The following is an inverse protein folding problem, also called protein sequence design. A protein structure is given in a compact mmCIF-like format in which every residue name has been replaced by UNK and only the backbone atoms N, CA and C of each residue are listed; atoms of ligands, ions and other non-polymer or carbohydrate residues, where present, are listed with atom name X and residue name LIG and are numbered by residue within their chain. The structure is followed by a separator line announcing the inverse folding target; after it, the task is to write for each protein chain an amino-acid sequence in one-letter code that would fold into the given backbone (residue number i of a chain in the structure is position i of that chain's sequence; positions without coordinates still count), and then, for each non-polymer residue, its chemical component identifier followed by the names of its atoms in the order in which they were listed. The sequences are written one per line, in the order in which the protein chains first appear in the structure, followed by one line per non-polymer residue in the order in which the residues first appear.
data_IF_583196207610
#
_entry.id   IF_583196207610
#
_cell.length_a   1.000
_cell.length_b   1.000
_cell.length_c   1.000
_cell.angle_alpha   90.00
_cell.angle_beta   90.00
_cell.angle_gamma   90.00
#
_symmetry.space_group_name_H-M   'P 1'
#
loop_
_entity.id
_entity.type
_entity.pdbx_description
1 polymer ?
#
# COMPACT_ATOMS: atom_id res chain seq x y z
N UNK A 1 99.53 17.99 46.71
CA UNK A 1 99.59 17.87 48.06
C UNK A 1 98.66 16.46 48.32
N UNK A 2 98.72 15.69 49.20
CA UNK A 2 97.95 14.59 49.30
C UNK A 2 97.07 14.53 50.38
N UNK A 3 95.79 14.11 50.33
CA UNK A 3 94.48 13.90 51.14
C UNK A 3 93.19 13.11 50.24
N UNK A 4 93.13 11.77 49.72
CA UNK A 4 92.50 10.72 50.09
C UNK A 4 91.51 11.13 51.10
N UNK A 5 89.91 11.09 50.89
CA UNK A 5 89.31 9.34 50.81
C UNK A 5 87.86 9.95 49.98
N UNK A 6 87.26 8.72 49.26
CA UNK A 6 87.75 7.30 49.23
C UNK A 6 86.28 6.90 48.30
N UNK A 7 86.08 6.90 47.20
CA UNK A 7 85.59 5.70 46.33
C UNK A 7 84.08 5.19 46.66
N UNK A 8 83.44 5.05 45.44
CA UNK A 8 82.64 4.00 45.21
C UNK A 8 81.07 4.83 44.93
N UNK A 9 79.74 4.36 44.15
CA UNK A 9 79.55 4.16 43.07
C UNK A 9 77.70 3.92 43.18
N UNK A 10 77.47 3.80 42.06
CA UNK A 10 75.98 3.22 41.31
C UNK A 10 75.05 4.43 41.56
N UNK A 11 73.77 4.55 40.64
CA UNK A 11 72.72 4.39 40.20
C UNK A 11 71.55 5.05 41.59
N UNK A 12 71.54 6.20 41.48
CA UNK A 12 69.97 6.96 41.81
C UNK A 12 69.89 8.05 41.14
N UNK A 13 70.88 8.78 39.91
CA UNK A 13 70.11 10.09 39.08
C UNK A 13 69.34 9.89 38.14
N UNK A 14 67.89 9.66 38.70
CA UNK A 14 66.72 9.65 38.05
C UNK A 14 65.50 10.36 38.92
N UNK A 15 64.84 9.93 40.09
CA UNK A 15 63.85 10.10 40.94
C UNK A 15 64.50 11.84 41.53
N UNK A 16 65.38 12.36 41.43
CA UNK A 16 66.19 13.39 42.23
C UNK A 16 65.65 14.89 41.06
N UNK A 17 64.99 14.55 40.12
CA UNK A 17 64.42 16.00 38.81
C UNK A 17 63.20 15.36 38.92
N UNK A 18 62.35 15.59 40.04
CA UNK A 18 60.91 15.21 39.64
C UNK A 18 60.39 16.29 40.95
N UNK A 19 61.47 16.91 41.92
CA UNK A 19 60.79 17.69 43.12
C UNK A 19 60.83 19.23 42.72
N UNK A 20 61.64 19.38 41.61
CA UNK A 20 61.84 20.71 41.26
C UNK A 20 61.39 21.64 39.92
N UNK A 21 59.98 21.55 40.01
CA UNK A 21 59.38 22.45 38.71
C UNK A 21 57.96 22.51 39.56
N UNK A 22 57.86 22.82 40.24
CA UNK A 22 56.05 23.18 40.48
C UNK A 22 55.85 24.63 39.96
N UNK A 23 54.98 25.04 39.59
CA UNK A 23 54.65 26.17 38.43
C UNK A 23 53.49 27.07 39.52
N UNK A 24 53.99 27.78 39.70
CA UNK A 24 53.11 28.93 40.85
C UNK A 24 51.70 28.50 40.47
N UNK A 25 51.28 28.00 41.74
CA UNK A 25 49.61 28.39 42.19
C UNK A 25 49.40 29.52 41.83
N UNK A 26 48.25 30.07 41.11
CA UNK A 26 47.99 31.12 41.01
C UNK A 26 47.01 31.17 42.66
N UNK A 27 47.66 32.22 43.73
CA UNK A 27 47.05 32.42 44.34
C UNK A 27 46.22 33.49 44.24
N UNK A 28 44.63 33.10 43.61
CA UNK A 28 43.84 33.97 43.43
C UNK A 28 43.21 33.94 44.83
N UNK A 29 43.29 34.96 45.97
CA UNK A 29 42.97 35.31 46.66
C UNK A 29 41.66 35.25 46.96
N UNK A 30 41.00 34.03 47.58
CA UNK A 30 39.86 33.74 47.56
C UNK A 30 39.02 35.00 49.03
N UNK A 31 38.58 35.98 48.36
CA UNK A 31 37.73 36.89 48.78
C UNK A 31 36.74 36.50 49.19
N UNK A 32 36.41 36.04 50.53
CA UNK A 32 34.98 35.13 51.15
C UNK A 32 34.31 36.63 51.53
N UNK A 33 33.75 36.95 50.70
CA UNK A 33 32.73 38.33 50.07
C UNK A 33 31.26 37.14 49.45
N UNK A 34 30.04 36.98 50.34
CA UNK A 34 28.67 36.57 49.88
C UNK A 34 28.59 35.49 48.85
N UNK A 35 29.37 34.00 49.48
CA UNK A 35 28.65 32.88 48.44
C UNK A 35 27.40 32.78 49.20
N UNK A 36 26.33 33.55 48.33
CA UNK A 36 24.92 33.26 48.22
C UNK A 36 25.08 31.35 48.56
N UNK A 37 24.57 31.08 49.54
CA UNK A 37 24.55 29.47 49.50
C UNK A 37 23.53 29.07 48.74
N UNK A 38 23.40 28.77 47.57
CA UNK A 38 22.10 28.37 47.32
C UNK A 38 21.55 27.27 47.54
N UNK A 39 19.97 27.30 47.94
CA UNK A 39 19.45 26.43 48.68
C UNK A 39 19.23 24.93 48.00
N UNK A 40 19.82 23.79 48.59
CA UNK A 40 19.89 22.66 48.05
C UNK A 40 18.53 22.46 47.47
N UNK A 41 17.65 22.39 48.32
CA UNK A 41 16.11 21.80 47.67
C UNK A 41 15.81 22.79 46.48
N UNK A 42 16.24 24.10 46.10
CA UNK A 42 15.90 24.77 44.77
C UNK A 42 16.72 24.20 43.72
N UNK A 43 18.06 23.87 43.97
CA UNK A 43 19.09 23.01 42.72
C UNK A 43 18.34 21.53 42.52
N UNK A 44 17.83 20.68 44.00
CA UNK A 44 17.22 19.44 43.50
C UNK A 44 15.99 19.39 42.82
N UNK A 45 15.10 20.43 43.18
CA UNK A 45 13.68 20.26 41.98
C UNK A 45 14.06 21.55 40.61
N UNK A 46 14.63 21.93 40.63
CA UNK A 46 15.34 22.49 39.15
C UNK A 46 15.88 21.63 37.92
N UNK A 47 16.81 20.56 39.12
CA UNK A 47 18.00 19.55 38.37
C UNK A 47 16.31 18.36 38.22
N UNK A 48 15.41 17.97 38.62
CA UNK A 48 14.39 17.06 38.87
C UNK A 48 13.41 17.61 37.53
N UNK A 49 12.96 19.10 37.29
CA UNK A 49 11.94 19.22 36.60
C UNK A 49 12.65 19.64 34.97
N UNK A 50 14.06 19.98 34.85
CA UNK A 50 14.88 19.64 33.75
C UNK A 50 15.04 18.09 33.26
N UNK A 51 15.14 17.24 34.28
CA UNK A 51 15.11 16.22 34.11
C UNK A 51 14.10 15.23 33.09
N UNK A 52 12.66 15.64 33.62
CA UNK A 52 11.60 15.58 33.22
C UNK A 52 11.29 16.00 32.08
N UNK A 53 11.74 17.31 31.77
CA UNK A 53 11.58 17.82 30.15
C UNK A 53 12.86 17.31 29.03
N UNK A 54 14.30 16.63 30.00
CA UNK A 54 15.13 16.25 29.10
C UNK A 54 14.44 14.85 28.48
N UNK A 55 13.67 13.87 29.25
CA UNK A 55 13.06 12.85 28.76
C UNK A 55 12.17 13.04 27.98
N UNK A 56 11.33 13.95 28.11
CA UNK A 56 10.02 14.35 26.91
C UNK A 56 10.62 14.90 25.65
N UNK A 57 11.98 15.62 25.46
CA UNK A 57 12.99 15.65 24.80
C UNK A 57 13.86 14.58 23.66
N UNK A 58 13.89 13.78 24.72
CA UNK A 58 14.38 12.29 24.28
C UNK A 58 13.30 11.46 23.59
N UNK A 59 12.41 10.95 24.55
CA UNK A 59 11.08 10.49 23.55
C UNK A 59 10.37 11.23 22.26
N UNK A 60 10.64 12.73 21.99
CA UNK A 60 10.74 13.09 20.82
C UNK A 60 11.03 12.53 19.52
N UNK A 61 12.87 12.45 19.76
CA UNK A 61 13.80 12.64 19.20
C UNK A 61 13.65 10.94 18.55
N UNK A 62 12.84 9.91 19.53
CA UNK A 62 12.37 8.48 19.27
C UNK A 62 11.23 8.23 18.87
N UNK A 63 10.47 9.37 18.37
CA UNK A 63 8.64 9.58 17.78
C UNK A 63 7.84 8.70 18.84
N UNK A 64 8.54 8.55 20.48
CA UNK A 64 7.56 7.55 21.18
C UNK A 64 6.45 7.88 21.32
N UNK A 65 5.98 9.42 21.72
CA UNK A 65 4.69 9.93 21.78
C UNK A 65 4.28 11.09 20.90
N UNK A 66 5.01 11.94 20.37
CA UNK A 66 4.61 13.05 19.29
C UNK A 66 5.30 13.32 18.29
N UNK A 67 4.96 13.66 17.35
CA UNK A 67 5.54 13.99 16.10
C UNK A 67 6.35 15.04 16.14
N UNK A 68 7.29 14.55 14.91
CA UNK A 68 8.85 15.93 15.29
C UNK A 68 8.49 17.13 14.85
N UNK A 69 8.07 18.27 15.36
CA UNK A 69 7.91 19.35 14.83
C UNK A 69 9.00 20.29 15.46
N UNK A 70 10.42 20.81 14.58
CA UNK A 70 11.50 21.46 14.93
C UNK A 70 11.09 22.93 15.69
N UNK A 71 10.14 23.29 15.76
CA UNK A 71 9.45 24.60 16.44
C UNK A 71 9.01 24.00 18.23
N UNK A 72 8.93 22.93 18.10
CA UNK A 72 8.07 22.03 19.87
C UNK A 72 9.37 21.86 20.15
N UNK A 73 10.20 21.37 19.75
CA UNK A 73 12.08 20.77 20.34
C UNK A 73 12.44 22.23 20.63
N UNK A 74 12.55 22.84 19.70
CA UNK A 74 13.59 24.40 20.36
C UNK A 74 12.75 24.98 21.10
N UNK A 75 11.28 25.45 21.05
CA UNK A 75 10.79 25.97 22.64
C UNK A 75 10.59 24.83 23.88
N UNK A 76 10.78 23.73 23.83
CA UNK A 76 11.51 22.71 24.78
C UNK A 76 12.26 23.12 25.06
N UNK A 77 14.10 22.79 24.70
CA UNK A 77 15.24 23.31 24.56
C UNK A 77 15.16 24.39 25.29
N UNK A 78 14.90 25.34 24.58
CA UNK A 78 14.94 26.82 25.30
C UNK A 78 14.46 27.22 26.16
N UNK A 79 13.30 26.14 26.90
CA UNK A 79 12.49 26.18 28.39
C UNK A 79 13.33 25.75 29.54
N UNK A 80 13.63 24.56 29.19
CA UNK A 80 14.75 24.07 29.59
C UNK A 80 16.16 24.37 30.00
N UNK A 81 16.54 25.18 28.90
CA UNK A 81 17.89 26.01 29.90
C UNK A 81 17.42 27.19 30.32
N UNK A 82 16.03 27.94 30.24
CA UNK A 82 15.50 29.07 31.27
C UNK A 82 15.61 28.66 32.52
N UNK A 83 14.99 27.36 32.70
CA UNK A 83 14.78 26.50 34.13
C UNK A 83 15.86 26.11 34.41
N UNK A 84 17.29 26.09 33.66
CA UNK A 84 18.50 25.49 34.39
C UNK A 84 18.91 27.05 35.16
N UNK A 85 18.97 28.25 34.20
CA UNK A 85 19.27 29.83 33.97
C UNK A 85 18.79 30.02 35.60
N UNK A 86 17.58 30.24 35.39
CA UNK A 86 17.04 30.87 36.57
C UNK A 86 16.92 30.12 38.42
N UNK A 87 16.96 28.30 38.07
CA UNK A 87 17.09 27.59 38.94
C UNK A 87 18.52 27.88 39.69
N UNK A 88 19.59 27.70 38.98
CA UNK A 88 21.36 28.01 39.35
C UNK A 88 21.22 29.32 39.73
N UNK A 89 20.31 30.24 39.92
CA UNK A 89 20.07 31.51 40.03
C UNK A 89 21.64 32.86 39.00
N UNK A 90 21.64 32.06 37.94
CA UNK A 90 23.29 32.91 37.55
C UNK A 90 22.88 34.28 37.36
N UNK A 91 22.06 34.74 37.43
CA UNK A 91 22.17 36.22 37.19
C UNK A 91 22.36 36.46 34.92
N UNK A 92 21.82 38.07 35.54
CA UNK A 92 22.07 38.44 33.88
C UNK A 92 23.51 38.27 33.91
N UNK A 93 23.90 38.22 32.29
CA UNK A 93 25.53 38.10 31.70
C UNK A 93 26.24 39.68 31.80
N UNK A 94 25.34 40.92 32.02
CA UNK A 94 25.85 41.84 32.50
C UNK A 94 26.02 42.62 33.84
N UNK A 95 25.62 41.73 34.81
CA UNK A 95 25.39 42.05 36.12
C UNK A 95 26.37 41.59 36.83
N UNK A 96 26.50 42.43 38.03
CA UNK A 96 27.36 42.07 39.27
C UNK A 96 27.55 40.67 39.42
N UNK A 97 25.96 40.29 39.67
CA UNK A 97 25.57 38.84 40.68
C UNK A 97 25.87 37.45 39.56
N UNK A 98 26.48 37.95 38.04
CA UNK A 98 26.61 37.07 37.43
C UNK A 98 27.68 35.79 37.76
N UNK A 99 27.99 34.56 38.01
CA UNK A 99 28.64 33.58 38.25
C UNK A 99 29.05 32.79 37.00
N UNK A 100 30.02 33.55 36.20
CA UNK A 100 30.81 33.62 35.05
C UNK A 100 30.81 31.53 35.03
N UNK A 101 31.58 31.03 35.62
CA UNK A 101 31.99 29.94 35.93
C UNK A 101 30.70 28.71 35.86
N UNK A 102 30.21 29.12 37.27
CA UNK A 102 28.80 28.17 37.30
C UNK A 102 27.84 28.75 35.66
N UNK A 103 27.81 29.41 34.96
CA UNK A 103 27.01 29.32 33.54
C UNK A 103 27.90 29.40 32.60
N UNK A 104 29.19 29.13 32.78
CA UNK A 104 30.08 28.28 31.74
C UNK A 104 29.35 26.81 31.63
N UNK A 105 29.80 26.06 32.82
CA UNK A 105 29.62 24.68 33.51
C UNK A 105 28.19 24.27 32.73
N UNK A 106 26.71 25.06 33.74
CA UNK A 106 25.71 24.72 33.11
C UNK A 106 25.48 24.70 31.57
N UNK A 107 26.12 26.06 30.53
CA UNK A 107 25.77 25.95 29.20
C UNK A 107 26.39 25.12 28.71
N UNK A 108 27.53 24.21 28.94
CA UNK A 108 28.09 23.47 28.59
C UNK A 108 27.41 22.14 28.74
N UNK A 109 27.41 21.91 30.04
CA UNK A 109 26.89 20.25 30.38
C UNK A 109 24.84 20.61 29.63
N UNK A 110 24.69 21.41 29.80
CA UNK A 110 23.26 21.43 28.76
C UNK A 110 23.39 21.25 27.45
N UNK A 111 24.46 21.94 26.37
CA UNK A 111 25.10 22.01 25.14
C UNK A 111 25.26 20.20 25.19
N UNK A 112 26.09 19.60 25.95
CA UNK A 112 26.76 18.07 25.50
C UNK A 112 25.50 17.59 25.97
N UNK A 113 24.46 17.81 26.91
CA UNK A 113 23.36 16.55 27.23
C UNK A 113 21.93 16.54 26.04
N UNK A 114 22.19 17.69 25.57
CA UNK A 114 20.64 18.05 24.57
C UNK A 114 21.55 17.42 22.99
N UNK A 115 22.45 17.69 22.76
CA UNK A 115 23.25 16.86 21.44
C UNK A 115 23.18 14.84 21.85
N UNK A 116 23.30 14.87 22.98
CA UNK A 116 23.33 13.43 23.54
C UNK A 116 22.40 12.60 22.52
N UNK A 117 21.19 12.73 22.87
CA UNK A 117 19.81 12.21 21.92
C UNK A 117 20.14 12.36 20.55
N UNK A 118 20.19 13.22 20.09
CA UNK A 118 20.76 13.31 18.47
C UNK A 118 21.96 12.70 17.96
N UNK A 119 22.84 12.63 18.41
CA UNK A 119 24.32 11.94 18.08
C UNK A 119 23.78 10.08 18.13
N UNK A 120 22.89 9.53 19.51
CA UNK A 120 22.17 8.69 19.48
C UNK A 120 21.23 8.03 18.51
N UNK A 121 20.55 8.89 17.82
CA UNK A 121 19.28 8.74 16.60
C UNK A 121 20.34 8.41 15.55
N UNK A 122 21.59 9.46 15.36
CA UNK A 122 22.15 9.62 13.81
C UNK A 122 23.17 8.47 14.22
N UNK A 123 23.46 7.67 14.95
CA UNK A 123 24.31 6.60 15.01
C UNK A 123 23.64 5.10 15.38
N UNK A 124 22.57 5.27 16.42
CA UNK A 124 22.01 3.69 16.46
C UNK A 124 20.60 3.56 15.65
N UNK A 125 20.09 4.52 15.35
CA UNK A 125 18.44 4.87 14.53
C UNK A 125 18.25 4.33 13.11
N UNK A 126 19.56 3.93 12.61
CA UNK A 126 19.94 3.77 11.50
C UNK A 126 19.79 4.79 10.29
N UNK A 127 20.15 4.63 9.28
CA UNK A 127 20.18 5.31 7.94
C UNK A 127 19.16 5.39 7.20
N UNK A 128 17.87 4.35 7.03
CA UNK A 128 16.98 4.34 6.18
C UNK A 128 15.74 3.59 7.54
N UNK A 129 14.42 3.43 7.04
CA UNK A 129 12.92 2.73 7.30
C UNK A 129 12.47 2.80 6.26
N UNK A 130 11.74 1.57 5.77
CA UNK A 130 10.25 1.30 5.53
C UNK A 130 9.14 1.57 6.01
N UNK A 131 8.47 2.95 5.50
CA UNK A 131 7.59 3.25 6.15
C UNK A 131 6.13 2.85 5.64
N UNK A 132 5.56 3.44 4.41
CA UNK A 132 4.42 2.70 3.75
C UNK A 132 4.41 2.32 2.38
N UNK A 133 3.69 1.02 1.92
CA UNK A 133 3.31 0.80 0.80
C UNK A 133 2.58 1.64 -0.34
N UNK A 134 2.16 2.60 -1.18
CA UNK A 134 0.86 2.84 -1.35
C UNK A 134 0.79 2.34 -2.88
N UNK A 135 -0.87 2.17 -2.96
CA UNK A 135 -0.74 1.58 -4.47
C UNK A 135 -1.44 2.83 -5.12
N UNK A 136 -1.23 2.92 -6.46
CA UNK A 136 -2.31 3.79 -7.35
C UNK A 136 -3.91 3.33 -7.61
N UNK A 137 -4.40 4.07 -7.74
CA UNK A 137 -5.89 3.66 -7.87
C UNK A 137 -6.43 2.99 -8.81
N UNK A 138 -5.90 2.81 -9.77
CA UNK A 138 -5.83 2.19 -11.31
C UNK A 138 -5.11 0.40 -10.61
N UNK A 139 -4.42 0.39 -9.86
CA UNK A 139 -3.92 -0.80 -8.88
C UNK A 139 -2.76 -1.05 -9.77
N UNK A 140 -1.94 -0.32 -11.02
CA UNK A 140 -0.80 -0.33 -11.85
C UNK A 140 0.78 -0.04 -10.89
N UNK A 141 0.46 0.90 -10.34
CA UNK A 141 1.63 1.22 -10.01
C UNK A 141 1.86 1.10 -8.03
N UNK A 142 2.81 0.63 -7.46
CA UNK A 142 2.92 0.41 -6.05
C UNK A 142 4.11 1.32 -5.65
N UNK A 143 4.08 2.21 -4.78
CA UNK A 143 4.73 3.14 -4.62
C UNK A 143 5.26 3.00 -3.39
N UNK A 144 6.89 2.35 -2.82
CA UNK A 144 7.19 2.33 -1.29
C UNK A 144 8.00 3.82 -1.29
N UNK A 145 7.79 4.00 0.33
CA UNK A 145 8.26 5.13 0.56
C UNK A 145 9.39 4.95 1.97
N UNK A 146 10.44 5.10 1.71
CA UNK A 146 12.07 4.81 2.41
C UNK A 146 12.08 6.32 2.97
N UNK A 147 12.09 6.54 4.26
CA UNK A 147 12.47 7.78 5.27
C UNK A 147 13.55 7.68 5.85
N UNK A 148 14.45 8.32 5.92
CA UNK A 148 16.07 8.94 6.47
C UNK A 148 15.83 9.17 7.84
N UNK A 149 16.55 8.25 8.86
CA UNK A 149 16.49 8.45 10.60
C UNK A 149 18.06 8.86 10.88
N UNK A 150 19.09 8.71 9.88
CA UNK A 150 20.60 9.17 10.33
C UNK A 150 20.74 10.70 9.60
N UNK A 151 21.97 11.03 9.77
CA UNK A 151 23.06 12.17 9.00
C UNK A 151 23.63 11.61 8.09
N UNK A 152 23.61 10.04 7.74
CA UNK A 152 24.02 9.49 6.54
C UNK A 152 24.35 10.52 4.77
N UNK A 153 24.26 8.98 4.11
CA UNK A 153 23.84 8.94 2.12
C UNK A 153 22.68 10.00 2.00
N UNK A 154 22.30 10.55 1.46
CA UNK A 154 21.14 10.96 -0.01
C UNK A 154 20.75 10.07 -0.78
N UNK A 155 21.79 9.01 -1.14
CA UNK A 155 21.91 8.36 -2.28
C UNK A 155 21.88 6.86 -2.03
N UNK A 156 21.27 6.15 -2.26
CA UNK A 156 21.40 4.34 -2.06
C UNK A 156 20.94 3.62 -3.16
N UNK A 157 21.37 2.65 -2.70
CA UNK A 157 21.25 1.11 -3.93
C UNK A 157 19.97 0.03 -2.84
N UNK A 158 18.96 -0.12 -3.71
CA UNK A 158 17.86 -0.46 -3.36
C UNK A 158 17.73 -2.09 -3.88
N UNK A 159 18.44 -3.10 -3.71
CA UNK A 159 18.20 -5.10 -4.15
C UNK A 159 16.49 -4.89 -3.56
N UNK A 160 15.70 -4.88 -4.32
CA UNK A 160 14.45 -5.79 -4.49
C UNK A 160 14.10 -6.36 -4.91
N UNK A 161 13.50 -7.51 -4.72
CA UNK A 161 12.89 -8.84 -4.59
C UNK A 161 11.53 -9.13 -4.66
N UNK A 162 10.71 -9.86 -5.57
CA UNK A 162 9.24 -10.10 -5.30
C UNK A 162 9.01 -10.93 -5.91
N UNK A 163 8.58 -11.70 -4.50
CA UNK A 163 8.70 -13.61 -4.62
C UNK A 163 6.92 -13.98 -4.69
N UNK A 164 6.59 -15.02 -5.46
CA UNK A 164 5.52 -15.52 -5.39
C UNK A 164 5.29 -17.00 -5.37
N UNK A 165 4.38 -17.56 -4.80
CA UNK A 165 4.57 -19.53 -4.62
C UNK A 165 5.92 -19.42 -4.34
N UNK A 166 6.66 -18.92 -2.87
CA UNK A 166 7.87 -19.42 -2.44
C UNK A 166 9.08 -19.20 -3.50
N UNK A 167 8.43 -18.74 -4.76
CA UNK A 167 9.87 -18.52 -6.38
C UNK A 167 10.29 -17.18 -6.17
N UNK A 168 11.32 -15.96 -6.05
CA UNK A 168 11.73 -15.55 -6.58
C UNK A 168 11.05 -14.96 -8.34
N UNK A 169 10.02 -14.23 -8.58
CA UNK A 169 9.48 -14.06 -9.93
C UNK A 169 10.10 -12.67 -10.21
N UNK A 170 10.72 -11.59 -9.51
CA UNK A 170 11.16 -10.72 -10.15
C UNK A 170 12.27 -9.65 -9.12
N UNK A 171 13.19 -9.43 -9.69
CA UNK A 171 13.93 -8.97 -8.51
C UNK A 171 15.03 -7.81 -9.73
N UNK A 172 15.71 -6.51 -8.84
CA UNK A 172 16.60 -5.32 -9.66
C UNK A 172 16.71 -4.81 -8.42
N UNK A 173 17.85 -3.63 -8.85
CA UNK A 173 18.49 -2.50 -7.95
C UNK A 173 18.61 -1.71 -8.81
N UNK A 174 17.68 -1.02 -7.51
CA UNK A 174 16.91 0.42 -8.57
C UNK A 174 17.82 1.58 -7.01
N UNK A 175 18.62 2.45 -7.90
CA UNK A 175 19.21 3.28 -7.28
C UNK A 175 18.03 4.52 -6.94
N UNK A 176 18.23 5.05 -5.34
CA UNK A 176 17.26 5.81 -5.15
C UNK A 176 17.63 7.58 -4.43
N UNK A 177 17.33 8.20 -4.37
CA UNK A 177 17.38 8.97 -3.39
C UNK A 177 16.60 10.11 -2.62
N UNK A 178 17.12 10.26 -1.48
CA UNK A 178 15.79 10.75 -0.29
C UNK A 178 15.89 12.57 -0.67
N UNK A 179 15.02 13.11 -1.40
CA UNK A 179 15.14 14.31 -2.45
C UNK A 179 14.06 14.85 -1.76
N UNK A 180 12.98 14.32 -1.11
CA UNK A 180 11.64 14.38 -0.47
C UNK A 180 11.66 14.91 1.50
N UNK A 181 10.86 15.94 1.68
CA UNK A 181 10.74 16.17 3.23
C UNK A 181 9.42 16.27 3.44
N UNK A 182 8.71 15.80 4.37
CA UNK A 182 7.52 16.13 5.04
C UNK A 182 7.26 16.30 6.24
N UNK A 183 5.89 16.41 6.88
CA UNK A 183 6.19 16.75 8.86
C UNK A 183 6.29 15.27 9.21
N UNK A 184 6.84 14.81 8.77
CA UNK A 184 7.89 13.17 9.04
C UNK A 184 9.32 12.53 8.73
N UNK A 185 10.01 13.66 7.89
CA UNK A 185 11.23 13.83 8.30
C UNK A 185 11.59 14.07 6.38
N UNK A 186 12.63 13.50 6.34
CA UNK A 186 13.37 13.34 4.79
C UNK A 186 12.80 12.35 4.25
N UNK A 187 12.41 11.69 3.08
CA UNK A 187 12.72 10.59 2.24
C UNK A 187 12.62 10.50 1.01
N UNK A 188 12.92 9.27 0.38
CA UNK A 188 13.17 8.88 -0.88
C UNK A 188 11.66 8.06 -1.05
N UNK A 189 11.30 7.53 -2.50
CA UNK A 189 10.34 6.92 -3.11
C UNK A 189 11.02 5.93 -4.44
N UNK A 190 10.77 4.69 -4.46
CA UNK A 190 10.47 3.78 -5.05
C UNK A 190 9.58 3.11 -5.76
N UNK A 191 9.16 3.26 -7.16
CA UNK A 191 7.93 3.12 -7.99
C UNK A 191 7.92 1.74 -8.59
N UNK A 192 7.55 0.59 -8.14
CA UNK A 192 7.25 -0.70 -9.16
C UNK A 192 6.15 -0.95 -9.72
N UNK A 193 6.67 -1.13 -10.89
CA UNK A 193 4.94 -1.34 -11.21
C UNK A 193 4.90 -3.09 -12.08
N UNK A 194 3.17 -3.45 -11.41
CA UNK A 194 2.86 -4.29 -11.14
C UNK A 194 2.91 -5.63 -12.81
N UNK A 195 2.74 -4.95 -14.16
CA UNK A 195 3.03 -5.64 -14.84
C UNK A 195 5.02 -6.23 -15.09
N UNK A 196 5.89 -5.63 -13.99
CA UNK A 196 7.36 -5.93 -14.54
C UNK A 196 7.16 -7.50 -13.77
N UNK A 197 5.95 -7.69 -12.45
CA UNK A 197 6.44 -9.19 -12.01
C UNK A 197 4.98 -10.30 -11.56
N UNK A 198 4.01 -9.23 -12.11
CA UNK A 198 2.80 -10.16 -12.02
C UNK A 198 2.63 -11.57 -12.60
N UNK A 199 2.32 -12.93 -12.01
CA UNK A 199 2.79 -13.82 -13.12
C UNK A 199 1.37 -15.30 -12.69
N UNK A 200 -0.08 -14.28 -11.78
CA UNK A 200 -0.98 -14.66 -11.51
C UNK A 200 -1.69 -14.10 -10.43
N UNK A 201 -2.82 -14.82 -10.09
CA UNK A 201 -3.87 -14.11 -8.99
C UNK A 201 -3.53 -14.02 -7.20
N UNK A 202 -3.28 -13.12 -6.71
CA UNK A 202 -2.85 -13.06 -5.18
C UNK A 202 -4.50 -14.10 -4.74
N UNK A 203 -5.95 -14.00 -4.89
CA UNK A 203 -6.06 -14.53 -4.37
C UNK A 203 -6.90 -15.91 -5.47
N UNK A 204 -6.90 -16.87 -4.75
CA UNK A 204 -7.52 -18.33 -5.87
C UNK A 204 -8.73 -18.87 -5.58
N UNK A 205 -9.79 -17.92 -5.27
CA UNK A 205 -11.36 -18.32 -4.85
C UNK A 205 -11.50 -19.75 -4.15
N UNK A 206 -10.56 -20.52 -3.86
CA UNK A 206 -10.58 -22.03 -3.48
C UNK A 206 -10.44 -21.58 -2.14
N UNK A 207 -11.88 -22.09 -0.97
CA UNK A 207 -11.95 -21.83 0.27
C UNK A 207 -11.07 -21.95 1.27
N UNK A 208 -10.40 -23.19 0.88
CA UNK A 208 -9.27 -24.02 1.69
C UNK A 208 -8.03 -23.68 1.47
N UNK A 209 -7.63 -22.84 0.49
CA UNK A 209 -5.91 -21.88 0.32
C UNK A 209 -6.51 -20.43 -0.16
N UNK A 210 -7.25 -19.57 0.32
CA UNK A 210 -8.01 -18.85 -0.53
C UNK A 210 -7.20 -17.61 -0.95
N UNK A 211 -5.82 -17.49 -0.43
CA UNK A 211 -4.68 -16.77 -1.12
C UNK A 211 -3.27 -17.58 -1.51
N UNK A 212 -2.39 -17.10 -1.96
CA UNK A 212 -1.81 -16.84 -2.64
C UNK A 212 -0.56 -15.74 -3.06
N UNK A 213 0.10 -14.67 -1.90
CA UNK A 213 -0.10 -13.66 -1.66
C UNK A 213 1.93 -13.36 -2.67
N UNK A 214 1.88 -12.32 -3.12
CA UNK A 214 3.26 -12.01 -3.49
C UNK A 214 4.10 -10.98 -1.88
N UNK A 215 5.31 -11.64 -1.93
CA UNK A 215 6.01 -10.83 -0.83
C UNK A 215 7.20 -9.98 -1.66
N UNK A 216 7.10 -8.87 -0.86
CA UNK A 216 8.36 -8.11 -1.20
C UNK A 216 9.05 -7.92 -0.29
N UNK A 217 10.38 -7.93 -1.21
CA UNK A 217 11.78 -7.93 0.11
C UNK A 217 12.59 -7.17 -0.59
N UNK A 218 13.16 -6.17 0.67
CA UNK A 218 13.71 -5.14 0.17
C UNK A 218 14.98 -5.09 1.11
N UNK A 219 15.99 -4.62 0.17
CA UNK A 219 17.56 -5.07 0.96
C UNK A 219 18.56 -3.70 0.60
N UNK A 220 18.75 -2.38 1.49
CA UNK A 220 19.97 -1.44 1.01
C UNK A 220 20.90 -1.35 2.34
N UNK A 221 21.65 -1.39 2.00
CA UNK A 221 23.29 -1.71 2.57
C UNK A 221 22.87 -2.99 3.43
N UNK A 222 23.02 -2.78 5.01
CA UNK A 222 22.43 -3.58 6.11
C UNK A 222 21.56 -3.78 6.56
N UNK A 223 20.25 -2.92 6.06
CA UNK A 223 18.93 -2.34 6.28
C UNK A 223 17.88 -4.07 5.25
N UNK A 224 17.66 -4.44 5.78
CA UNK A 224 16.29 -5.90 5.14
C UNK A 224 14.70 -5.26 5.63
N UNK A 225 14.10 -5.22 5.02
CA UNK A 225 12.66 -5.19 4.92
C UNK A 225 11.92 -6.63 3.75
N UNK A 226 10.92 -6.80 5.27
CA UNK A 226 9.90 -7.40 3.71
C UNK A 226 8.62 -6.96 4.52
N UNK A 227 7.40 -7.33 3.61
CA UNK A 227 5.78 -7.05 3.40
C UNK A 227 5.22 -7.77 2.05
N UNK A 228 4.60 -8.14 2.65
CA UNK A 228 2.92 -9.12 1.82
C UNK A 228 2.18 -7.66 1.02
N UNK A 229 2.10 -7.97 0.05
CA UNK A 229 1.70 -7.15 -1.42
C UNK A 229 0.14 -7.15 -0.89
N UNK A 230 -0.74 -6.07 -0.91
CA UNK A 230 -2.72 -6.21 -1.03
C UNK A 230 -2.98 -7.42 -2.52
N UNK A 231 -3.62 -8.82 -1.72
CA UNK A 231 -3.99 -9.36 -2.46
C UNK A 231 -4.92 -9.09 -3.80
N UNK A 232 -5.47 -7.77 -3.03
CA UNK A 232 -6.42 -6.92 -3.88
C UNK A 232 -6.34 -6.45 -4.98
N UNK A 233 -5.26 -5.55 -5.00
CA UNK A 233 -4.63 -5.31 -6.08
C UNK A 233 -3.60 -6.26 -6.96
N UNK A 234 -3.49 -7.13 -7.13
CA UNK A 234 -2.85 -8.40 -7.41
C UNK A 234 -3.53 -9.66 -7.87
N UNK A 235 -4.91 -9.17 -7.87
CA UNK A 235 -5.88 -10.23 -8.25
C UNK A 235 -6.77 -9.25 -10.27
N UNK A 236 -6.41 -10.11 -10.97
CA UNK A 236 -6.22 -9.61 -12.36
C UNK A 236 -6.67 -10.39 -13.30
N UNK A 237 -6.93 -12.22 -13.20
CA UNK A 237 -6.82 -12.86 -14.02
C UNK A 237 -8.46 -13.36 -14.04
N UNK A 238 -8.99 -13.47 -14.93
CA UNK A 238 -10.62 -14.55 -14.87
C UNK A 238 -10.20 -16.05 -14.97
N UNK A 239 -11.01 -16.44 -13.78
CA UNK A 239 -10.85 -17.33 -13.56
C UNK A 239 -11.89 -18.30 -13.38
N UNK A 240 -13.35 -17.46 -13.53
CA UNK A 240 -14.51 -18.22 -13.38
C UNK A 240 -15.53 -17.35 -14.03
N UNK A 241 -16.54 -18.23 -14.78
CA UNK A 241 -17.49 -17.37 -15.73
C UNK A 241 -18.58 -18.26 -16.01
N UNK A 242 -19.67 -17.29 -15.85
CA UNK A 242 -21.03 -17.77 -15.81
C UNK A 242 -21.56 -17.33 -16.81
N UNK A 243 -23.34 -18.13 -17.30
CA UNK A 243 -24.27 -17.76 -18.06
C UNK A 243 -25.46 -18.09 -17.97
N UNK A 244 -26.51 -17.24 -18.20
CA UNK A 244 -27.80 -17.62 -17.92
C UNK A 244 -28.75 -16.66 -19.17
N UNK A 245 -30.07 -17.31 -19.50
CA UNK A 245 -30.83 -16.96 -20.64
C UNK A 245 -32.24 -17.28 -20.18
N UNK A 246 -32.70 -15.86 -19.92
CA UNK A 246 -34.41 -15.64 -19.40
C UNK A 246 -35.35 -15.59 -20.57
N UNK A 247 -36.13 -16.80 -21.00
CA UNK A 247 -37.24 -16.33 -21.24
C UNK A 247 -38.36 -15.17 -21.18
N UNK A 248 -38.66 -13.89 -22.39
CA UNK A 248 -39.57 -13.34 -22.14
C UNK A 248 -40.88 -13.40 -22.61
N UNK A 249 -42.09 -13.26 -22.17
CA UNK A 249 -43.26 -13.77 -22.61
C UNK A 249 -44.00 -12.33 -22.71
N UNK A 250 -45.21 -12.43 -23.25
CA UNK A 250 -46.04 -11.46 -23.49
C UNK A 250 -47.48 -12.50 -23.81
N UNK A 251 -48.63 -11.73 -23.24
CA UNK A 251 -49.84 -12.08 -23.30
C UNK A 251 -50.76 -11.31 -24.21
N UNK A 252 -49.92 -10.38 -25.17
CA UNK A 252 -50.83 -9.31 -25.60
C UNK A 252 -50.84 -10.32 -27.04
N UNK A 253 -51.84 -10.27 -27.57
CA UNK A 253 -52.54 -10.60 -29.02
C UNK A 253 -51.72 -10.35 -30.17
N UNK A 254 -51.31 -9.15 -29.94
CA UNK A 254 -50.50 -8.34 -31.19
C UNK A 254 -49.10 -8.94 -31.61
N UNK A 255 -48.79 -9.15 -30.27
CA UNK A 255 -47.03 -9.42 -29.82
C UNK A 255 -47.10 -11.35 -30.30
N UNK A 256 -48.04 -12.17 -29.71
CA UNK A 256 -48.31 -13.41 -30.28
C UNK A 256 -49.17 -13.99 -31.61
N UNK A 257 -49.63 -12.88 -32.31
CA UNK A 257 -50.02 -13.66 -33.29
C UNK A 257 -50.98 -14.74 -33.22
N UNK A 258 -50.39 -16.13 -33.49
CA UNK A 258 -51.01 -17.29 -34.17
C UNK A 258 -50.00 -18.39 -32.66
N UNK A 259 -49.62 -17.45 -31.58
CA UNK A 259 -48.46 -18.97 -31.32
C UNK A 259 -49.33 -19.16 -29.77
N UNK A 260 -50.30 -18.33 -29.29
CA UNK A 260 -51.21 -18.73 -28.33
C UNK A 260 -51.86 -17.47 -27.35
N UNK A 261 -52.14 -18.08 -26.13
CA UNK A 261 -52.49 -17.17 -24.84
C UNK A 261 -51.21 -16.33 -23.75
N UNK A 262 -50.22 -16.84 -24.35
CA UNK A 262 -48.65 -16.34 -23.54
C UNK A 262 -47.62 -17.07 -24.66
N UNK A 263 -47.06 -16.25 -25.30
CA UNK A 263 -46.11 -16.62 -26.32
C UNK A 263 -44.60 -15.95 -25.55
N UNK A 264 -43.71 -16.70 -26.11
CA UNK A 264 -42.23 -16.20 -26.20
C UNK A 264 -42.21 -15.00 -27.20
N UNK A 265 -41.66 -13.78 -26.59
CA UNK A 265 -41.67 -12.69 -27.93
C UNK A 265 -40.06 -12.30 -28.22
N UNK A 266 -39.21 -12.90 -26.79
CA UNK A 266 -37.99 -13.23 -27.20
C UNK A 266 -36.74 -13.77 -25.98
N UNK A 267 -35.55 -13.02 -25.65
CA UNK A 267 -34.62 -13.50 -24.57
C UNK A 267 -33.88 -12.61 -23.81
N UNK A 268 -33.59 -12.46 -22.79
CA UNK A 268 -32.67 -11.48 -21.96
C UNK A 268 -31.32 -12.32 -22.16
N UNK A 269 -30.38 -12.26 -22.16
CA UNK A 269 -28.96 -12.84 -21.82
C UNK A 269 -28.37 -12.27 -20.48
N UNK A 270 -27.72 -13.07 -19.71
CA UNK A 270 -26.78 -12.65 -18.96
C UNK A 270 -25.49 -13.26 -18.69
N UNK A 271 -24.81 -12.74 -18.45
CA UNK A 271 -22.89 -13.74 -18.32
C UNK A 271 -22.46 -13.18 -17.22
N UNK A 272 -21.73 -13.46 -16.57
CA UNK A 272 -20.98 -13.38 -15.08
C UNK A 272 -19.35 -13.45 -15.62
N UNK A 273 -18.40 -12.89 -15.36
CA UNK A 273 -17.28 -12.88 -15.52
C UNK A 273 -16.00 -12.46 -14.45
N UNK A 274 -15.46 -13.34 -13.70
CA UNK A 274 -14.44 -12.71 -12.77
C UNK A 274 -13.41 -13.54 -11.70
N UNK A 275 -13.47 -13.35 -10.67
CA UNK A 275 -12.51 -14.96 -9.98
C UNK A 275 -13.68 -16.27 -9.54
N UNK A 276 -13.20 -17.23 -10.02
CA UNK A 276 -13.89 -18.43 -9.34
C UNK A 276 -14.04 -18.96 -7.88
N UNK A 277 -14.71 -18.81 -7.07
CA UNK A 277 -15.13 -18.94 -6.37
C UNK A 277 -15.67 -20.19 -5.86
N UNK A 278 -15.62 -21.12 -6.32
CA UNK A 278 -16.81 -22.29 -6.44
C UNK A 278 -17.80 -22.44 -6.31
N UNK A 279 -18.59 -21.08 -6.95
CA UNK A 279 -20.11 -20.52 -6.73
C UNK A 279 -20.69 -20.55 -8.42
N UNK A 280 -21.74 -20.52 -7.78
CA UNK A 280 -22.69 -20.10 -9.83
C UNK A 280 -22.33 -18.80 -10.30
N UNK A 281 -21.52 -18.10 -9.53
CA UNK A 281 -21.43 -16.47 -9.88
C UNK A 281 -19.99 -16.44 -9.57
N UNK A 282 -18.99 -16.11 -10.42
CA UNK A 282 -17.55 -15.53 -9.77
C UNK A 282 -17.41 -14.06 -9.22
N UNK A 283 -16.65 -13.77 -8.41
CA UNK A 283 -16.18 -12.62 -7.40
C UNK A 283 -16.18 -11.72 -8.67
N UNK A 284 -16.10 -10.36 -8.46
CA UNK A 284 -15.95 -9.44 -9.47
C UNK A 284 -14.54 -8.93 -9.13
N UNK A 285 -13.82 -8.79 -10.54
CA UNK A 285 -12.40 -8.09 -10.40
C UNK A 285 -12.37 -6.70 -10.98
N UNK A 286 -11.87 -5.81 -10.46
CA UNK A 286 -11.74 -4.38 -10.60
C UNK A 286 -10.71 -4.26 -11.69
N UNK A 287 -9.65 -4.72 -11.55
CA UNK A 287 -8.08 -4.28 -12.36
C UNK A 287 -7.91 -5.60 -13.28
N UNK A 288 -8.88 -6.52 -13.67
CA UNK A 288 -8.82 -7.45 -14.87
C UNK A 288 -9.26 -6.86 -16.36
N UNK A 289 -8.65 -7.26 -17.27
CA UNK A 289 -8.88 -6.83 -18.48
C UNK A 289 -9.10 -8.17 -19.38
N UNK A 290 -10.28 -8.21 -20.33
CA UNK A 290 -10.39 -9.34 -20.98
C UNK A 290 -11.51 -8.70 -22.40
N UNK A 291 -11.70 -9.66 -23.08
CA UNK A 291 -12.88 -9.69 -24.01
C UNK A 291 -13.94 -10.57 -23.99
N UNK A 292 -14.71 -10.88 -24.19
CA UNK A 292 -16.06 -12.00 -23.60
C UNK A 292 -16.83 -11.74 -25.06
N UNK A 293 -16.60 -12.89 -25.80
CA UNK A 293 -17.36 -13.44 -26.45
C UNK A 293 -19.11 -14.55 -26.08
N UNK A 294 -20.12 -14.03 -26.26
CA UNK A 294 -21.64 -14.44 -26.41
C UNK A 294 -22.69 -15.01 -27.05
N UNK A 295 -22.65 -16.68 -27.23
CA UNK A 295 -23.20 -17.06 -28.60
C UNK A 295 -24.18 -17.79 -28.06
N UNK A 296 -25.74 -17.67 -28.50
CA UNK A 296 -27.00 -18.75 -28.47
C UNK A 296 -26.79 -19.14 -29.50
N UNK A 297 -27.15 -20.69 -29.67
CA UNK A 297 -27.33 -21.44 -30.77
C UNK A 297 -28.94 -22.29 -30.48
N UNK A 298 -29.30 -22.56 -31.48
CA UNK A 298 -30.51 -23.20 -31.47
C UNK A 298 -30.22 -24.29 -32.76
N UNK A 299 -30.50 -25.33 -32.54
CA UNK A 299 -30.31 -27.41 -32.62
C UNK A 299 -29.08 -27.44 -33.41
N UNK A 300 -27.64 -26.01 -33.40
CA UNK A 300 -26.76 -26.29 -34.17
C UNK A 300 -26.53 -25.34 -34.76
N UNK A 301 -27.59 -24.48 -35.38
CA UNK A 301 -27.56 -22.93 -35.90
C UNK A 301 -27.52 -21.87 -35.31
N UNK A 302 -27.05 -20.70 -35.67
CA UNK A 302 -26.61 -19.67 -34.73
C UNK A 302 -27.64 -18.34 -34.60
N UNK A 303 -28.76 -18.86 -33.20
CA UNK A 303 -29.78 -17.79 -32.71
C UNK A 303 -28.85 -16.37 -32.79
N UNK A 304 -28.39 -15.91 -31.81
CA UNK A 304 -27.55 -14.90 -31.70
C UNK A 304 -26.27 -15.09 -31.14
N UNK A 305 -25.37 -14.06 -31.81
CA UNK A 305 -24.42 -13.77 -31.92
C UNK A 305 -23.93 -12.18 -31.21
N UNK A 306 -23.52 -12.20 -29.87
CA UNK A 306 -23.13 -10.69 -29.73
C UNK A 306 -22.05 -9.90 -29.88
N UNK A 307 -22.09 -8.79 -30.41
CA UNK A 307 -20.80 -8.38 -30.54
C UNK A 307 -19.98 -8.40 -29.48
N UNK A 308 -19.10 -8.52 -30.09
CA UNK A 308 -17.47 -8.90 -28.96
C UNK A 308 -17.43 -7.48 -27.86
N UNK A 309 -17.63 -8.13 -27.11
CA UNK A 309 -17.40 -6.47 -25.39
C UNK A 309 -15.91 -7.01 -25.15
N UNK A 310 -15.17 -5.79 -25.06
CA UNK A 310 -13.96 -5.52 -24.74
C UNK A 310 -14.03 -4.63 -22.92
N UNK A 311 -13.46 -5.33 -21.77
CA UNK A 311 -13.75 -5.15 -20.89
C UNK A 311 -12.12 -4.71 -20.40
N UNK A 312 -11.68 -3.40 -19.75
CA UNK A 312 -10.25 -2.27 -19.90
C UNK A 312 -10.44 -2.23 -18.21
N UNK A 313 -9.72 -2.77 -17.11
CA UNK A 313 -10.48 -3.16 -16.00
C UNK A 313 -11.83 -3.44 -15.35
N UNK A 314 -12.74 -1.87 -15.06
CA UNK A 314 -13.83 -2.52 -14.91
C UNK A 314 -14.86 -1.27 -16.24
N UNK A 315 -13.96 -0.83 -17.16
CA UNK A 315 -14.66 -0.28 -18.30
C UNK A 315 -14.97 -0.92 -19.35
N UNK A 316 -16.08 -1.59 -19.95
CA UNK A 316 -16.88 -2.32 -20.56
C UNK A 316 -17.24 -1.65 -22.69
N UNK A 317 -17.02 -1.93 -22.99
CA UNK A 317 -17.65 -1.38 -24.64
C UNK A 317 -17.33 -2.57 -25.48
N UNK A 318 -18.70 -2.26 -26.17
CA UNK A 318 -18.84 -2.99 -27.74
C UNK A 318 -18.89 -2.48 -28.75
N UNK A 319 -19.14 -2.91 -29.94
CA UNK A 319 -19.25 -2.03 -31.37
C UNK A 319 -19.83 -3.53 -32.16
N UNK A 320 -21.72 -2.88 -32.45
CA UNK A 320 -21.98 -3.79 -33.59
C UNK A 320 -21.42 -3.44 -34.73
N UNK A 321 -21.13 -4.63 -35.64
CA UNK A 321 -20.83 -4.84 -37.11
C UNK A 321 -22.14 -4.37 -37.51
N UNK A 322 -23.54 -4.83 -37.45
CA UNK A 322 -24.84 -4.87 -37.89
C UNK A 322 -25.92 -3.81 -37.39
N UNK A 323 -25.58 -3.41 -36.61
CA UNK A 323 -26.50 -2.43 -36.16
C UNK A 323 -27.57 -2.93 -34.65
N UNK A 324 -27.61 -4.22 -35.46
CA UNK A 324 -29.13 -5.13 -34.53
C UNK A 324 -28.85 -4.93 -33.36
N UNK A 325 -27.64 -4.94 -32.17
CA UNK A 325 -27.43 -4.88 -30.85
C UNK A 325 -27.09 -3.78 -30.37
N UNK A 326 -26.87 -2.81 -31.40
CA UNK A 326 -26.20 -1.39 -30.81
C UNK A 326 -24.98 -1.46 -30.86
N UNK A 327 -24.36 0.33 -30.18
CA UNK A 327 -23.21 -0.22 -29.63
C UNK A 327 -23.17 0.38 -28.47
N UNK A 328 -22.30 0.11 -27.31
CA UNK A 328 -22.69 0.54 -26.08
C UNK A 328 -21.26 0.59 -25.04
N UNK A 329 -21.40 0.64 -23.82
CA UNK A 329 -20.36 1.07 -22.76
C UNK A 329 -21.43 0.89 -21.65
N UNK A 330 -20.69 0.05 -20.85
CA UNK A 330 -21.06 -0.69 -19.53
C UNK A 330 -19.66 -0.30 -18.54
N UNK A 331 -20.16 -0.39 -16.74
CA UNK A 331 -19.28 -0.95 -15.64
C UNK A 331 -19.82 -1.97 -15.03
N UNK A 332 -18.41 -3.23 -15.78
CA UNK A 332 -18.37 -4.08 -15.27
C UNK A 332 -17.13 -4.22 -14.08
N UNK A 333 -17.49 -5.44 -13.22
CA UNK A 333 -16.25 -5.71 -12.29
C UNK A 333 -16.03 -4.94 -10.64
N UNK A 334 -17.05 -3.28 -11.45
CA UNK A 334 -16.76 -2.54 -9.87
C UNK A 334 -17.81 -2.99 -8.54
N UNK A 335 -19.07 -3.38 -8.61
CA UNK A 335 -20.04 -3.73 -7.80
C UNK A 335 -20.11 -5.35 -7.68
N UNK A 336 -20.51 -5.73 -8.97
CA UNK A 336 -20.39 -7.35 -9.13
C UNK A 336 -20.19 -7.59 -10.48
N UNK A 337 -19.77 -8.75 -10.77
CA UNK A 337 -19.28 -9.83 -12.05
C UNK A 337 -20.34 -9.53 -13.18
N UNK A 338 -21.27 -9.00 -12.99
CA UNK A 338 -22.51 -9.18 -13.90
C UNK A 338 -22.17 -8.67 -15.60
N UNK A 339 -21.95 -8.97 -16.58
CA UNK A 339 -22.02 -9.01 -17.59
C UNK A 339 -23.64 -8.87 -18.51
N UNK A 340 -24.49 -7.59 -18.52
CA UNK A 340 -25.38 -7.44 -19.61
C UNK A 340 -25.50 -7.32 -21.24
N UNK A 341 -25.89 -8.14 -21.80
CA UNK A 341 -25.88 -8.11 -23.14
C UNK A 341 -27.55 -7.74 -23.26
N UNK A 342 -27.40 -5.75 -23.22
CA UNK A 342 -28.46 -5.40 -23.84
C UNK A 342 -29.32 -5.64 -25.23
N UNK A 343 -29.95 -5.60 -25.48
CA UNK A 343 -31.43 -6.33 -26.58
C UNK A 343 -31.72 -4.94 -27.39
N UNK A 344 -32.80 -5.02 -28.26
CA UNK A 344 -33.43 -4.08 -28.76
C UNK A 344 -34.15 -3.32 -28.28
N UNK A 345 -35.00 -3.66 -27.80
CA UNK A 345 -36.88 -3.97 -26.81
C UNK A 345 -36.33 -3.47 -25.58
N UNK A 346 -37.24 -3.37 -24.64
CA UNK A 346 -37.54 -3.01 -23.24
C UNK A 346 -38.41 -3.99 -23.13
N UNK A 347 -38.25 -4.69 -21.73
CA UNK A 347 -38.73 -5.65 -21.29
C UNK A 347 -40.06 -5.18 -20.37
N UNK A 348 -41.40 -4.98 -21.04
CA UNK A 348 -42.39 -4.47 -20.41
C UNK A 348 -42.42 -4.94 -18.85
N UNK A 349 -42.19 -5.50 -18.33
CA UNK A 349 -42.23 -6.54 -16.92
C UNK A 349 -41.01 -6.07 -15.78
N UNK A 350 -39.78 -6.10 -16.49
CA UNK A 350 -38.89 -5.37 -15.75
C UNK A 350 -38.29 -4.10 -15.57
N UNK A 351 -38.96 -2.93 -16.14
CA UNK A 351 -39.11 -2.18 -16.28
C UNK A 351 -37.76 -1.12 -16.72
N UNK A 352 -36.92 -2.24 -16.62
CA UNK A 352 -35.51 -1.20 -17.20
C UNK A 352 -34.55 -2.28 -18.48
N UNK A 353 -34.72 -3.26 -17.97
CA UNK A 353 -34.01 -4.94 -18.97
C UNK A 353 -34.59 -4.31 -20.09
N UNK A 354 -33.29 -4.59 -21.14
CA UNK A 354 -33.98 -5.20 -22.38
C UNK A 354 -33.50 -6.48 -23.04
N UNK A 355 -34.42 -6.75 -24.04
CA UNK A 355 -34.32 -8.27 -24.51
C UNK A 355 -34.08 -8.22 -26.11
N UNK A 356 -33.53 -9.12 -26.48
CA UNK A 356 -33.64 -9.40 -28.13
C UNK A 356 -34.30 -10.25 -28.35
N UNK A 357 -35.47 -9.52 -29.09
CA UNK A 357 -36.72 -10.09 -29.78
C UNK A 357 -36.37 -11.33 -31.01
N UNK A 358 -37.08 -12.54 -30.97
CA UNK A 358 -37.57 -13.37 -31.81
C UNK A 358 -36.96 -13.17 -33.32
N UNK A 359 -37.23 -11.72 -33.69
CA UNK A 359 -36.85 -11.14 -34.56
C UNK A 359 -35.74 -10.78 -35.47
N UNK A 360 -34.59 -10.99 -34.10
CA UNK A 360 -33.60 -10.77 -34.13
C UNK A 360 -32.34 -11.19 -34.42
N UNK A 361 -33.25 -12.44 -34.27
CA UNK A 361 -32.46 -13.97 -34.36
C UNK A 361 -32.17 -13.95 -35.94
N UNK A 362 -30.73 -15.25 -36.23
CA UNK A 362 -29.68 -14.59 -37.17
C UNK A 362 -30.14 -15.92 -38.25
N UNK A 363 -29.36 -16.68 -37.75
CA UNK A 363 -29.73 -17.86 -38.89
C UNK A 363 -30.85 -18.74 -38.55
N UNK A 364 -31.42 -18.82 -37.65
CA UNK A 364 -32.35 -19.94 -36.68
C UNK A 364 -33.59 -19.02 -36.59
N UNK A 365 -34.58 -20.02 -36.64
CA UNK A 365 -35.81 -19.19 -36.93
C UNK A 365 -36.83 -18.86 -35.45
N UNK A 366 -35.95 -19.04 -34.55
CA UNK A 366 -36.86 -18.86 -33.14
C UNK A 366 -37.95 -19.74 -32.64
N UNK A 367 -37.84 -21.13 -33.52
CA UNK A 367 -39.17 -21.97 -33.14
C UNK A 367 -38.36 -22.99 -32.04
N UNK A 368 -39.74 -24.02 -31.20
CA UNK A 368 -39.51 -24.60 -30.67
C UNK A 368 -38.26 -26.18 -31.05
N UNK A 369 -37.70 -26.31 -30.18
CA UNK A 369 -36.36 -27.01 -29.88
C UNK A 369 -35.22 -26.56 -28.74
N UNK A 370 -34.14 -27.47 -28.68
CA UNK A 370 -32.93 -27.20 -27.80
C UNK A 370 -31.91 -26.23 -28.14
N UNK A 371 -32.24 -24.90 -27.15
CA UNK A 371 -30.82 -23.54 -26.92
C UNK A 371 -29.75 -24.22 -26.47
N UNK A 372 -28.77 -23.56 -26.94
CA UNK A 372 -27.02 -23.27 -25.87
C UNK A 372 -26.89 -22.05 -25.95
N UNK A 373 -26.55 -22.13 -24.67
CA UNK A 373 -26.16 -20.34 -24.39
C UNK A 373 -24.59 -20.63 -23.90
N UNK A 374 -23.45 -19.46 -24.75
CA UNK A 374 -22.33 -20.16 -24.44
C UNK A 374 -21.48 -18.51 -23.89
N UNK A 375 -21.19 -18.43 -22.92
CA UNK A 375 -20.16 -17.62 -22.87
C UNK A 375 -18.62 -17.92 -22.86
N UNK A 376 -17.84 -17.14 -23.21
CA UNK A 376 -16.36 -17.41 -23.57
C UNK A 376 -16.21 -16.05 -23.30
N UNK A 377 -14.84 -16.29 -22.38
CA UNK A 377 -14.21 -14.80 -21.91
C UNK A 377 -12.45 -15.21 -22.01
N UNK A 378 -11.77 -14.37 -22.57
CA UNK A 378 -10.78 -14.28 -22.89
C UNK A 378 -9.70 -13.21 -22.22
N UNK A 379 -9.17 -13.57 -21.27
CA UNK A 379 -7.93 -12.78 -20.14
C UNK A 379 -7.07 -11.97 -21.10
N UNK A 380 -6.77 -10.45 -20.94
CA UNK A 380 -5.83 -9.96 -21.85
C UNK A 380 -4.39 -10.65 -21.66
N UNK A 381 -3.63 -10.89 -22.72
CA UNK A 381 -2.41 -11.76 -22.46
C UNK A 381 -2.34 -13.43 -22.72
N UNK A 382 -3.28 -13.61 -22.22
CA UNK A 382 -3.48 -14.86 -22.61
C UNK A 382 -4.37 -15.75 -23.40
N UNK A 383 -3.74 -16.65 -24.12
CA UNK A 383 -4.55 -17.70 -24.87
C UNK A 383 -6.05 -18.45 -24.62
N UNK A 384 -6.02 -18.44 -23.01
CA UNK A 384 -6.98 -19.28 -22.09
C UNK A 384 -8.34 -18.52 -22.15
N UNK A 385 -9.46 -19.68 -22.83
CA UNK A 385 -10.76 -19.06 -22.70
C UNK A 385 -11.60 -20.00 -21.37
N UNK A 386 -12.00 -18.92 -20.72
CA UNK A 386 -12.86 -19.59 -19.41
C UNK A 386 -14.14 -19.56 -19.86
N UNK A 387 -14.65 -20.83 -20.19
CA UNK A 387 -15.76 -20.47 -21.05
C UNK A 387 -17.41 -21.41 -19.70
N UNK A 388 -18.26 -20.83 -20.13
CA UNK A 388 -19.69 -21.32 -18.89
C UNK A 388 -20.25 -21.46 -20.53
N UNK A 389 -21.14 -23.18 -20.23
CA UNK A 389 -22.40 -23.39 -21.06
C UNK A 389 -23.33 -23.40 -20.56
N UNK A 390 -24.68 -23.41 -21.03
CA UNK A 390 -26.31 -23.40 -20.89
C UNK A 390 -26.67 -23.93 -21.42
N UNK A 391 -27.92 -24.72 -21.14
CA UNK A 391 -29.15 -25.73 -22.04
C UNK A 391 -30.30 -25.13 -21.53
N UNK A 392 -31.40 -24.94 -23.01
CA UNK A 392 -32.70 -24.22 -22.53
C UNK A 392 -33.65 -24.89 -23.36
N UNK A 393 -34.45 -25.52 -22.93
CA UNK A 393 -35.64 -26.52 -23.81
C UNK A 393 -36.70 -25.16 -23.94
N UNK A 394 -36.86 -24.73 -25.35
CA UNK A 394 -38.43 -23.99 -25.93
C UNK A 394 -39.48 -25.00 -26.44
N UNK A 395 -40.33 -24.89 -25.71
CA UNK A 395 -41.31 -25.88 -25.89
C UNK A 395 -42.81 -25.07 -25.93
N UNK A 396 -43.64 -25.40 -26.62
CA UNK A 396 -45.69 -25.24 -25.77
C UNK A 396 -45.76 -25.96 -25.12
N UNK A 397 -47.14 -25.83 -24.39
CA UNK A 397 -47.73 -26.62 -23.97
C UNK A 397 -49.42 -25.99 -23.46
N UNK A 398 -50.37 -26.86 -23.70
CA UNK A 398 -51.92 -25.52 -23.49
C UNK A 398 -52.22 -24.35 -24.19
N UNK A 399 -51.15 -24.03 -25.39
CA UNK A 399 -51.30 -22.71 -25.84
C UNK A 399 -50.22 -22.00 -25.12
N UNK A 400 -49.48 -22.43 -24.07
CA UNK A 400 -48.54 -21.57 -23.09
C UNK A 400 -47.10 -21.90 -23.60
N UNK A 401 -46.24 -21.12 -23.55
CA UNK A 401 -45.19 -21.32 -24.48
C UNK A 401 -44.03 -21.82 -22.30
N UNK A 402 -43.59 -22.06 -22.97
CA UNK A 402 -42.20 -22.40 -21.92
C UNK A 402 -40.78 -22.49 -22.45
N UNK A 403 -39.94 -21.98 -21.58
CA UNK A 403 -38.53 -21.65 -21.57
C UNK A 403 -38.26 -22.01 -20.18
N UNK A 404 -37.24 -23.04 -20.23
CA UNK A 404 -36.71 -24.11 -19.52
C UNK A 404 -35.42 -24.29 -19.25
N UNK A 405 -34.70 -24.11 -18.45
CA UNK A 405 -33.36 -24.23 -18.05
C UNK A 405 -32.99 -26.05 -18.32
N UNK A 406 -32.50 -26.30 -18.25
CA UNK A 406 -31.88 -28.01 -18.55
C UNK A 406 -30.91 -28.00 -18.22
N UNK A 407 -30.14 -29.83 -17.75
CA UNK A 407 -28.84 -29.93 -17.73
C UNK A 407 -28.07 -30.29 -18.67
N UNK A 408 -28.52 -30.35 -20.23
CA UNK A 408 -28.44 -30.74 -21.84
C UNK A 408 -29.39 -30.63 -22.75
N UNK A 409 -28.52 -29.91 -23.96
CA UNK A 409 -29.09 -30.46 -25.21
C UNK A 409 -28.80 -31.91 -25.36
#
# INVERSE_FOLDING_TARGET
MVIRRDCMDNRQGLLEKISEQRPEMLDAEINEQAQKKLGSSRIAVTLLISLLLLLAYTAMQFGIFLDYDLKVVLALLATIFVILWLGFDLGLPSGENFNKVTASLVTASFLAVSALPVVFVAILGGDLSLDVLEYEEDGEEITLTLRKNGIGSDSFDAEISISWQESIVWSDNIPFAVDKSDGRGDYGTISLQVEDFYQGNAFTGNSQQPETPYTLSVSVDDFNWERTLDSSFLTRNVTGASSFVSGVFSDNPDDCQDKGENCLVGVTLMGWAGLDSGSTIPTNLQFSSYTVNAVLMEEGDIAISYPTISVQKTAASWSSSDGRFGSGSATFGEINSEIRFEGSQIDPNSGSLTYIPLSDFQESAGDYGCYTFTVDVTPSGSDEIVSSITYYEYSNSNSQDIWKQESSC
#
